data_IF_812752972081
#
_entry.id   IF_812752972081
#
_cell.length_a   1.000
_cell.length_b   1.000
_cell.length_c   1.000
_cell.angle_alpha   90.00
_cell.angle_beta   90.00
_cell.angle_gamma   90.00
#
_symmetry.space_group_name_H-M   'P 1'
#
loop_
_entity.id
_entity.type
_entity.pdbx_description
1 polymer ?
#
# COMPACT_ATOMS: atom_id res chain seq x y z
N UNK A 1 26.97 -4.30 -12.34
CA UNK A 1 26.63 -4.47 -12.74
C UNK A 1 26.04 -4.66 -12.60
N UNK A 2 25.23 -4.41 -11.57
CA UNK A 2 24.24 -4.66 -11.39
C UNK A 2 23.34 -4.31 -11.49
N UNK A 3 23.44 -3.88 -12.51
CA UNK A 3 22.05 -3.51 -12.78
C UNK A 3 21.52 -4.26 -12.09
N UNK A 4 21.09 -5.37 -11.98
CA UNK A 4 20.42 -6.39 -11.62
C UNK A 4 19.85 -5.84 -10.54
N UNK A 5 20.97 -5.64 -9.77
CA UNK A 5 20.63 -4.56 -8.60
C UNK A 5 19.25 -3.70 -8.84
N UNK A 6 18.96 -3.32 -10.07
CA UNK A 6 17.94 -2.46 -10.37
C UNK A 6 16.31 -2.87 -10.74
N UNK A 7 16.19 -4.05 -9.54
CA UNK A 7 15.08 -4.72 -9.90
C UNK A 7 13.76 -3.72 -9.23
N UNK A 8 13.11 -3.52 -10.65
CA UNK A 8 11.72 -3.13 -10.22
C UNK A 8 11.04 -2.90 -10.03
N UNK A 9 10.48 -2.51 -8.91
CA UNK A 9 9.55 -2.62 -8.11
C UNK A 9 8.00 -2.73 -8.74
N UNK A 10 7.27 -3.50 -8.61
CA UNK A 10 5.87 -3.48 -8.95
C UNK A 10 5.05 -3.44 -8.14
N UNK A 11 3.91 -2.08 -8.93
CA UNK A 11 2.89 -1.84 -7.61
C UNK A 11 1.39 -1.70 -7.88
N UNK A 12 0.79 -2.55 -7.35
CA UNK A 12 -0.63 -2.17 -7.80
C UNK A 12 -1.53 -1.22 -7.19
N UNK A 13 -2.39 -0.30 -7.41
CA UNK A 13 -2.58 0.71 -6.78
C UNK A 13 -4.80 0.34 -6.42
N UNK A 14 -5.13 0.69 -5.56
CA UNK A 14 -6.23 0.46 -5.37
C UNK A 14 -7.19 1.34 -4.55
N UNK A 15 -8.30 2.01 -5.12
CA UNK A 15 -8.89 3.03 -4.39
C UNK A 15 -10.16 3.12 -5.30
N UNK A 16 -10.98 3.14 -4.72
CA UNK A 16 -12.28 3.26 -4.84
C UNK A 16 -12.86 4.76 -6.27
N UNK A 17 -11.54 5.38 -6.16
CA UNK A 17 -11.73 6.63 -7.45
C UNK A 17 -10.99 6.50 -8.11
N UNK A 18 -11.24 6.61 -9.58
CA UNK A 18 -10.22 6.42 -10.57
C UNK A 18 -9.09 7.52 -10.63
N UNK A 19 -9.83 8.69 -10.29
CA UNK A 19 -8.86 9.65 -10.33
C UNK A 19 -7.79 9.91 -9.39
N UNK A 20 -7.66 9.11 -8.01
CA UNK A 20 -6.88 8.69 -7.38
C UNK A 20 -6.01 7.90 -7.94
N UNK A 21 -6.56 6.82 -8.08
CA UNK A 21 -5.81 5.33 -9.13
C UNK A 21 -4.68 6.17 -10.17
N UNK A 22 -5.25 6.83 -11.22
CA UNK A 22 -4.48 7.57 -12.24
C UNK A 22 -3.52 8.68 -11.91
N UNK A 23 -3.67 9.30 -10.60
CA UNK A 23 -2.51 10.44 -10.09
C UNK A 23 -1.78 9.71 -9.40
N UNK A 24 -1.94 8.74 -8.68
CA UNK A 24 -1.02 8.11 -8.10
C UNK A 24 0.28 7.51 -9.53
N UNK A 25 -0.60 6.51 -9.99
CA UNK A 25 0.48 6.35 -11.39
C UNK A 25 1.25 6.80 -11.87
N UNK A 26 0.64 8.21 -12.31
CA UNK A 26 1.40 9.21 -12.75
C UNK A 26 2.44 9.81 -11.75
N UNK A 27 2.46 9.85 -10.19
CA UNK A 27 3.53 9.79 -9.36
C UNK A 27 4.38 9.22 -9.60
N UNK A 28 4.30 7.88 -9.40
CA UNK A 28 5.00 6.89 -8.93
C UNK A 28 5.67 6.58 -10.12
N UNK A 29 5.18 6.62 -11.56
CA UNK A 29 6.13 6.72 -12.97
C UNK A 29 7.26 7.80 -12.70
N UNK A 30 6.51 8.94 -12.63
CA UNK A 30 7.45 10.33 -13.17
C UNK A 30 8.41 10.75 -11.74
N UNK A 31 8.42 9.83 -10.77
CA UNK A 31 9.32 10.78 -9.84
C UNK A 31 9.62 9.65 -8.90
N UNK A 32 9.67 8.19 -9.58
CA UNK A 32 10.47 6.90 -9.19
C UNK A 32 11.43 6.74 -10.29
N UNK A 33 12.16 7.37 -11.21
CA UNK A 33 13.28 7.47 -11.71
C UNK A 33 13.73 5.82 -12.54
N UNK A 34 12.49 5.01 -12.57
CA UNK A 34 11.97 4.22 -13.16
C UNK A 34 12.15 3.09 -11.93
N UNK A 35 12.63 3.01 -10.90
CA UNK A 35 12.37 2.44 -9.85
C UNK A 35 11.32 1.79 -9.83
N UNK A 36 9.93 2.15 -9.91
CA UNK A 36 8.42 1.37 -9.68
C UNK A 36 7.98 1.69 -10.89
N UNK A 37 7.12 0.63 -11.19
CA UNK A 37 6.16 0.62 -12.19
C UNK A 37 4.73 0.39 -11.93
N UNK A 38 3.97 1.07 -12.07
CA UNK A 38 2.72 0.37 -11.74
C UNK A 38 2.13 -0.58 -12.70
N UNK A 39 1.80 -1.70 -12.41
CA UNK A 39 1.27 -2.85 -12.74
C UNK A 39 -0.15 -2.80 -13.21
N UNK A 40 -1.07 -2.85 -12.10
CA UNK A 40 -2.30 -2.55 -12.24
C UNK A 40 -2.95 -1.53 -11.20
N UNK A 41 -4.46 -1.44 -11.39
CA UNK A 41 -5.45 -0.15 -10.53
C UNK A 41 -6.67 -0.88 -10.89
N UNK A 42 -7.10 -1.07 -9.54
CA UNK A 42 -8.30 -1.64 -9.47
C UNK A 42 -9.16 -0.78 -8.67
N UNK A 43 -10.65 -0.72 -8.47
CA UNK A 43 -11.37 0.31 -7.73
C UNK A 43 -12.39 -0.43 -7.09
N UNK A 44 -12.15 -1.96 -6.73
CA UNK A 44 -13.04 -2.42 -5.48
C UNK A 44 -11.78 -3.57 -5.25
N UNK A 45 -12.00 -3.96 -3.90
CA UNK A 45 -11.28 -5.57 -3.24
C UNK A 45 -11.27 -6.58 -4.01
N UNK A 46 -12.26 -6.86 -4.66
CA UNK A 46 -12.43 -8.46 -5.36
C UNK A 46 -11.77 -8.72 -6.70
N UNK A 47 -11.43 -7.74 -7.08
CA UNK A 47 -10.87 -7.75 -8.36
C UNK A 47 -9.64 -7.19 -8.36
N UNK A 48 -8.64 -6.49 -7.04
CA UNK A 48 -7.87 -5.85 -6.52
C UNK A 48 -6.77 -7.77 -6.29
N UNK A 49 -7.57 -8.53 -5.95
CA UNK A 49 -7.39 -9.31 -5.06
C UNK A 49 -7.11 -10.54 -6.76
N UNK A 50 -8.03 -10.68 -7.31
CA UNK A 50 -7.78 -11.49 -8.60
C UNK A 50 -6.58 -11.00 -9.39
N UNK A 51 -6.37 -9.33 -9.35
CA UNK A 51 -4.91 -9.62 -10.14
C UNK A 51 -3.76 -9.34 -9.16
N UNK A 52 -3.68 -9.52 -7.78
CA UNK A 52 -2.76 -9.69 -7.32
C UNK A 52 -2.36 -11.16 -7.42
N UNK A 53 -3.21 -11.88 -7.32
CA UNK A 53 -2.99 -13.42 -7.76
C UNK A 53 -1.81 -13.62 -8.67
N UNK A 54 -2.55 -12.93 -10.06
CA UNK A 54 -2.59 -13.25 -11.17
C UNK A 54 -0.72 -12.91 -11.31
N UNK A 55 -0.38 -10.94 -10.95
CA UNK A 55 0.15 -10.36 -11.72
C UNK A 55 1.66 -10.13 -10.50
N UNK A 56 1.00 -10.94 -9.41
CA UNK A 56 2.66 -10.95 -8.11
C UNK A 56 2.77 -9.48 -8.19
N UNK A 57 2.30 -8.65 -7.75
CA UNK A 57 2.98 -7.08 -7.47
C UNK A 57 3.56 -7.05 -5.90
N UNK A 58 4.79 -6.51 -6.03
CA UNK A 58 5.72 -6.18 -5.08
C UNK A 58 5.19 -5.61 -3.71
N UNK A 59 4.28 -4.84 -4.24
CA UNK A 59 3.47 -3.74 -3.34
C UNK A 59 2.44 -3.72 -3.69
N UNK A 60 0.88 -3.16 -2.91
CA UNK A 60 0.05 -2.64 -3.00
C UNK A 60 -0.47 -1.46 -2.32
N UNK A 61 -0.79 -0.32 -2.75
CA UNK A 61 -1.13 0.52 -2.09
C UNK A 61 -2.51 0.81 -2.40
N UNK A 62 -3.18 0.41 -0.95
CA UNK A 62 -5.07 0.07 -0.50
C UNK A 62 -5.63 1.02 0.19
N UNK A 63 -6.62 1.49 -0.54
CA UNK A 63 -7.57 2.85 -0.12
C UNK A 63 -7.92 1.60 0.85
N UNK A 64 -8.48 2.38 2.25
CA UNK A 64 -9.38 1.49 3.28
C UNK A 64 -10.76 1.84 3.41
N UNK A 65 -11.29 2.59 2.70
CA UNK A 65 -12.45 3.49 2.19
C UNK A 65 -13.12 2.94 0.84
N UNK A 66 -13.96 1.68 1.10
CA UNK A 66 -14.11 1.15 -0.30
C UNK A 66 -15.49 0.57 -0.29
N UNK A 67 -16.27 0.31 -1.30
CA UNK A 67 -17.50 -0.37 -1.26
C UNK A 67 -17.41 -1.54 -1.73
N UNK A 68 -18.50 -2.59 -1.10
CA UNK A 68 -18.11 -3.76 -0.99
C UNK A 68 -16.86 -4.77 0.15
N UNK A 69 -16.37 -5.37 -0.16
CA UNK A 69 -14.98 -5.50 0.19
C UNK A 69 -14.76 -4.61 1.24
N UNK A 70 -14.30 -4.58 2.04
CA UNK A 70 -13.31 -3.01 2.17
C UNK A 70 -11.95 -3.01 2.33
N UNK A 71 -11.23 -2.48 2.50
CA UNK A 71 -9.50 -2.11 2.43
C UNK A 71 -8.83 -2.98 3.97
N UNK A 72 -9.50 -3.20 4.58
CA UNK A 72 -9.06 -4.03 5.52
C UNK A 72 -9.34 -5.47 4.93
N UNK A 73 -10.51 -5.64 5.04
CA UNK A 73 -10.73 -7.07 3.97
C UNK A 73 -10.07 -7.21 3.57
N UNK A 74 -9.59 -6.67 2.33
CA UNK A 74 -8.69 -6.89 0.95
C UNK A 74 -7.38 -7.22 1.38
N UNK A 75 -7.08 -6.42 2.39
CA UNK A 75 -5.39 -6.21 2.52
C UNK A 75 -5.62 -7.77 3.25
N UNK A 76 -6.39 -8.48 4.14
CA UNK A 76 -6.36 -9.89 4.65
C UNK A 76 -6.51 -10.38 3.77
N UNK A 77 -7.11 -10.57 2.60
CA UNK A 77 -7.60 -11.70 1.50
C UNK A 77 -5.63 -11.80 0.56
N UNK A 78 -5.39 -10.60 1.10
CA UNK A 78 -4.08 -9.93 -0.29
C UNK A 78 -2.97 -11.08 1.22
N UNK A 79 -3.06 -11.31 1.94
CA UNK A 79 -1.64 -11.16 2.86
C UNK A 79 -1.99 -12.75 3.12
N UNK A 80 -2.95 -13.53 2.56
CA UNK A 80 -2.82 -14.63 2.97
C UNK A 80 -3.14 -15.35 1.10
N UNK A 81 -2.66 -14.79 0.17
CA UNK A 81 -2.34 -15.09 -0.89
C UNK A 81 -0.62 -16.25 -0.99
N UNK A 82 -0.68 -16.88 -1.94
CA UNK A 82 0.57 -17.83 -1.90
C UNK A 82 1.85 -17.15 -1.90
N UNK A 83 1.59 -16.15 -2.65
CA UNK A 83 2.55 -14.86 -3.00
C UNK A 83 2.54 -13.94 -2.74
N UNK A 84 2.01 -13.68 -0.93
CA UNK A 84 1.35 -12.22 -0.61
C UNK A 84 2.30 -10.91 -0.61
N UNK A 85 1.59 -9.87 -1.83
CA UNK A 85 2.15 -8.70 -1.48
C UNK A 85 2.40 -8.41 -0.25
N UNK A 86 3.44 -6.91 -0.37
CA UNK A 86 3.12 -6.24 0.79
C UNK A 86 2.26 -5.46 0.61
N UNK A 87 2.07 -4.94 1.93
CA UNK A 87 0.27 -3.87 1.72
C UNK A 87 0.47 -2.91 2.39
N UNK A 88 0.85 -1.35 1.47
CA UNK A 88 0.80 -0.08 2.13
C UNK A 88 -0.55 0.23 2.31
N UNK A 89 -1.14 0.70 3.48
CA UNK A 89 -2.44 1.60 3.27
C UNK A 89 -2.53 3.07 2.80
N UNK A 90 -2.87 3.32 1.97
CA UNK A 90 -3.32 4.76 1.54
C UNK A 90 -4.12 5.44 1.70
N UNK A 91 -3.86 6.46 2.44
CA UNK A 91 -5.48 7.24 3.40
C UNK A 91 -5.22 8.40 3.51
N UNK A 92 -6.20 9.23 3.23
CA UNK A 92 -6.41 11.12 3.58
C UNK A 92 -6.47 10.91 4.95
N UNK A 93 -6.98 10.23 5.83
CA UNK A 93 -7.16 10.86 6.95
C UNK A 93 -6.17 9.40 8.09
N UNK A 94 -6.12 9.49 9.26
CA UNK A 94 -5.30 8.49 10.34
C UNK A 94 -6.52 8.40 11.30
N UNK A 95 -7.72 7.82 11.02
CA UNK A 95 -8.61 7.19 12.00
C UNK A 95 -7.64 6.23 12.88
N UNK A 96 -7.78 6.58 13.79
CA UNK A 96 -7.64 5.85 15.22
C UNK A 96 -7.79 4.11 14.73
N UNK A 97 -8.74 3.59 14.80
CA UNK A 97 -9.74 2.62 14.50
C UNK A 97 -8.65 1.79 12.92
N UNK A 98 -8.60 2.33 12.19
CA UNK A 98 -8.07 2.47 10.80
C UNK A 98 -6.57 1.56 10.96
N UNK A 99 -6.10 2.32 11.81
CA UNK A 99 -4.35 2.19 12.23
C UNK A 99 -4.63 0.34 12.77
N UNK A 100 -5.25 0.37 13.65
CA UNK A 100 -5.07 -0.87 14.29
C UNK A 100 -5.35 -2.45 14.05
N UNK A 101 -6.83 -2.13 13.05
CA UNK A 101 -7.46 -3.04 11.95
C UNK A 101 -6.27 -3.50 11.28
N UNK A 102 -5.71 -1.97 10.26
CA UNK A 102 -5.02 -2.45 9.05
C UNK A 102 -4.16 -3.26 9.40
N UNK A 103 -3.25 -2.98 10.48
CA UNK A 103 -2.30 -3.91 11.09
C UNK A 103 -2.53 -5.27 11.30
N UNK A 104 -3.68 -5.45 12.40
CA UNK A 104 -3.82 -6.86 12.21
C UNK A 104 -4.47 -8.02 11.05
N UNK A 105 -4.71 -6.95 10.35
CA UNK A 105 -5.05 -7.73 9.15
C UNK A 105 -3.69 -7.99 8.18
N UNK A 106 -2.36 -7.26 8.16
CA UNK A 106 -1.43 -7.64 7.60
C UNK A 106 -0.92 -6.52 7.15
N UNK A 107 -1.41 -5.35 6.96
CA UNK A 107 -0.83 -4.00 6.57
C UNK A 107 0.61 -3.88 7.15
N UNK A 108 1.76 -3.22 6.57
CA UNK A 108 2.98 -3.15 6.77
C UNK A 108 3.40 -1.79 7.15
N UNK A 109 2.30 -0.64 6.75
CA UNK A 109 2.65 0.71 6.57
C UNK A 109 1.54 1.86 6.50
N UNK A 110 1.74 2.85 5.77
CA UNK A 110 0.75 3.32 5.73
C UNK A 110 1.43 4.63 4.75
N UNK A 111 0.63 5.21 3.76
CA UNK A 111 1.09 6.40 3.00
C UNK A 111 -0.08 7.33 2.72
N UNK A 112 -0.20 8.38 2.96
CA UNK A 112 -0.81 9.74 3.18
C UNK A 112 -1.39 9.69 1.57
N UNK A 113 -2.32 9.78 0.96
CA UNK A 113 -2.54 10.50 -0.25
C UNK A 113 -2.04 11.80 -0.29
N UNK A 114 -1.69 12.89 0.30
CA UNK A 114 -0.98 13.90 0.76
C UNK A 114 0.60 14.03 0.98
N UNK A 115 0.88 13.05 0.93
CA UNK A 115 2.75 12.41 1.10
C UNK A 115 3.04 13.60 -0.13
N UNK A 116 4.10 14.33 0.00
CA UNK A 116 5.21 14.34 -1.18
C UNK A 116 5.27 13.05 -1.86
N UNK A 117 5.51 13.20 -3.59
CA UNK A 117 6.11 12.17 -4.09
C UNK A 117 7.28 11.42 -3.67
N UNK A 118 8.23 11.51 -3.40
CA UNK A 118 9.74 11.55 -2.54
C UNK A 118 8.91 10.67 -1.70
N UNK A 119 8.39 11.06 -0.73
CA UNK A 119 8.38 10.12 0.87
C UNK A 119 7.37 9.04 0.32
N UNK A 120 6.85 9.10 -0.50
CA UNK A 120 5.58 7.49 -1.28
C UNK A 120 6.45 6.94 -1.38
N UNK A 121 7.35 6.98 -2.56
CA UNK A 121 8.59 6.34 -3.00
C UNK A 121 9.11 5.62 -1.81
N UNK A 122 10.01 6.69 -1.48
CA UNK A 122 10.55 5.78 -0.01
C UNK A 122 10.22 5.00 0.50
N UNK A 123 8.85 4.97 0.94
CA UNK A 123 8.13 4.17 1.90
C UNK A 123 8.00 2.96 0.66
N UNK A 124 7.46 3.21 -0.59
CA UNK A 124 7.12 1.36 -1.58
C UNK A 124 8.99 0.87 -1.11
N UNK A 125 9.70 1.99 -1.79
CA UNK A 125 11.50 1.12 -1.43
C UNK A 125 11.58 0.54 -0.34
N UNK A 126 10.92 1.68 0.80
CA UNK A 126 11.72 1.01 2.59
C UNK A 126 10.92 -0.73 2.70
N UNK A 127 9.33 -0.56 2.39
CA UNK A 127 8.98 -1.81 2.84
C UNK A 127 9.32 -3.07 2.09
N UNK A 128 9.76 -2.65 0.46
CA UNK A 128 10.50 -3.69 -0.24
C UNK A 128 12.02 -4.37 0.79
N UNK A 129 12.30 -3.55 1.52
CA UNK A 129 13.74 -3.63 2.00
C UNK A 129 13.79 -4.27 3.67
N UNK A 130 11.84 -4.88 3.65
CA UNK A 130 11.93 -4.73 5.38
C UNK A 130 11.68 -4.43 6.27
N UNK A 131 11.18 -2.81 6.02
CA UNK A 131 11.59 -1.73 7.16
C UNK A 131 9.58 -1.85 6.85
N UNK A 132 9.17 -1.83 8.38
CA UNK A 132 7.78 -1.45 8.28
C UNK A 132 7.74 -0.10 8.23
N UNK A 133 6.89 0.52 6.95
CA UNK A 133 6.67 1.81 7.14
C UNK A 133 5.63 2.81 7.65
N UNK A 134 5.70 3.25 8.93
CA UNK A 134 4.46 3.87 10.08
C UNK A 134 4.92 5.25 9.93
N UNK A 135 4.41 6.17 9.63
CA UNK A 135 4.76 7.93 9.68
C UNK A 135 4.63 8.20 11.44
N UNK A 136 5.62 8.52 11.62
CA UNK A 136 5.37 8.93 13.39
C UNK A 136 4.29 9.23 13.86
N UNK A 137 3.27 9.68 13.38
CA UNK A 137 2.05 9.75 13.69
C UNK A 137 1.12 8.48 13.52
N UNK A 138 1.00 7.75 12.86
CA UNK A 138 0.66 6.23 12.86
C UNK A 138 1.43 5.81 13.83
N UNK A 139 2.78 5.91 14.22
CA UNK A 139 3.21 4.91 15.19
C UNK A 139 2.82 4.87 16.68
N UNK A 140 2.61 6.17 16.88
CA UNK A 140 1.97 7.05 18.34
C UNK A 140 0.76 6.10 18.58
N UNK A 141 -0.25 6.40 17.27
CA UNK A 141 -1.41 5.80 17.40
C UNK A 141 -1.32 4.64 18.16
N UNK A 142 -0.70 3.79 17.43
CA UNK A 142 -0.47 2.20 17.16
C UNK A 142 0.11 2.29 18.66
N UNK A 143 0.81 3.14 18.84
CA UNK A 143 1.69 2.48 20.69
C UNK A 143 0.13 2.64 21.84
N UNK A 144 -0.84 4.22 21.14
CA UNK A 144 -1.26 4.35 22.27
C UNK A 144 -2.26 3.31 22.40
N UNK A 145 -3.13 2.72 21.25
CA UNK A 145 -3.95 1.85 21.13
C UNK A 145 -3.57 0.45 21.83
N UNK A 146 -2.26 -0.10 21.82
CA UNK A 146 -1.78 -0.96 22.37
C UNK A 146 -1.98 -0.78 23.87
N UNK A 147 -1.32 0.17 24.08
CA UNK A 147 -1.63 0.37 25.61
C UNK A 147 -2.60 0.89 26.08
N UNK A 148 -3.55 0.51 25.34
CA UNK A 148 -5.07 1.05 26.36
C UNK A 148 -6.03 -0.15 26.33
N UNK A 149 -4.88 -1.59 26.11
CA UNK A 149 -6.06 -2.92 25.93
C UNK A 149 -5.57 -3.73 27.23
#
# INVERSE_FOLDING_TARGET
>A
MNDSEQHVITVSVIDDDPLVCQAMSMILRDYSQGRVSVVSTSTDGATAVRNADSEHPDVVLMDVAMPGIDGIETTRRLRALRNPPHVLILTSLNPSNTVERSVEAGAEGFVSKTDAPEDIIRRIVGICEGTPQFNPASQRQLINDLSMQ
#
